data_IF_834152347546
#
_entry.id   IF_834152347546
#
_cell.length_a   1.000
_cell.length_b   1.000
_cell.length_c   1.000
_cell.angle_alpha   90.00
_cell.angle_beta   90.00
_cell.angle_gamma   90.00
#
_symmetry.space_group_name_H-M   'P 1'
#
loop_
_entity.id
_entity.type
_entity.pdbx_description
1 polymer ?
#
# COMPACT_ATOMS: atom_id res chain seq x y z
N UNK A 1 -8.71 -16.63 -15.98
CA UNK A 1 -8.09 -16.98 -15.46
C UNK A 1 -7.05 -17.50 -14.11
N UNK A 2 -7.09 -17.95 -12.88
CA UNK A 2 -6.32 -17.89 -11.83
C UNK A 2 -5.26 -17.97 -11.87
N UNK A 3 -4.46 -16.77 -11.81
CA UNK A 3 -2.64 -16.80 -12.05
C UNK A 3 -2.70 -16.67 -10.82
N UNK A 4 -1.46 -17.23 -10.60
CA UNK A 4 -0.20 -16.91 -8.97
C UNK A 4 -0.25 -15.47 -8.28
N UNK A 5 -0.16 -14.32 -9.24
CA UNK A 5 -0.39 -12.82 -9.02
C UNK A 5 -1.52 -12.68 -8.88
N UNK A 6 -2.91 -13.14 -9.45
CA UNK A 6 -4.13 -12.41 -9.18
C UNK A 6 -4.55 -13.66 -7.49
N UNK A 7 -3.53 -14.47 -7.55
CA UNK A 7 -4.25 -14.92 -6.17
C UNK A 7 -3.23 -13.90 -4.79
N UNK A 8 -2.52 -13.84 -5.34
CA UNK A 8 -0.89 -13.32 -4.47
C UNK A 8 -2.25 -11.63 -3.54
N UNK A 9 -2.43 -10.95 -4.93
CA UNK A 9 -2.85 -9.70 -4.79
C UNK A 9 -3.93 -9.57 -4.14
N UNK A 10 -5.09 -10.97 -4.54
CA UNK A 10 -6.30 -10.83 -3.99
C UNK A 10 -6.26 -11.45 -2.72
N UNK A 11 -5.62 -12.15 -1.99
CA UNK A 11 -5.17 -12.45 -1.08
C UNK A 11 -4.82 -10.81 -0.09
N UNK A 12 -3.36 -10.30 -0.83
CA UNK A 12 -3.11 -8.93 0.21
C UNK A 12 -4.48 -8.12 -0.51
N UNK A 13 -5.05 -8.10 -0.55
CA UNK A 13 -6.33 -7.42 -0.89
C UNK A 13 -7.62 -7.87 0.43
N UNK A 14 -7.84 -8.43 0.59
CA UNK A 14 -8.35 -9.30 1.68
C UNK A 14 -7.52 -8.74 2.94
N UNK A 15 -6.49 -9.03 3.32
CA UNK A 15 -5.63 -8.83 4.52
C UNK A 15 -5.86 -6.91 4.52
N UNK A 16 -5.36 -6.09 3.40
CA UNK A 16 -5.71 -5.10 3.67
C UNK A 16 -7.28 -4.64 4.22
N UNK A 17 -8.20 -5.27 3.47
CA UNK A 17 -9.59 -4.75 3.96
C UNK A 17 -10.06 -5.02 5.02
N UNK A 18 -9.32 -6.33 5.97
CA UNK A 18 -10.16 -6.63 7.09
C UNK A 18 -8.84 -5.77 8.04
N UNK A 19 -7.83 -5.52 7.19
CA UNK A 19 -7.13 -4.34 8.27
C UNK A 19 -8.03 -3.04 8.13
N UNK A 20 -8.25 -2.57 7.60
CA UNK A 20 -8.96 -1.08 7.11
C UNK A 20 -11.04 -1.42 8.03
N UNK A 21 -11.47 -2.27 7.72
CA UNK A 21 -12.91 -1.88 7.85
C UNK A 21 -12.56 -2.77 9.94
N UNK A 22 -11.40 -3.05 10.31
CA UNK A 22 -11.05 -3.37 11.53
C UNK A 22 -10.83 -1.61 12.05
N UNK A 23 -9.82 -0.63 11.49
CA UNK A 23 -9.42 0.37 12.04
C UNK A 23 -10.74 1.11 11.80
N UNK A 24 -11.55 1.40 10.45
CA UNK A 24 -12.66 2.07 10.20
C UNK A 24 -13.70 1.63 11.70
N UNK A 25 -13.96 0.51 11.96
CA UNK A 25 -14.74 0.51 13.32
C UNK A 25 -14.30 1.37 14.28
N UNK A 26 -12.62 1.10 14.65
CA UNK A 26 -12.37 2.06 16.12
C UNK A 26 -12.52 3.55 15.42
N UNK A 27 -12.43 4.28 14.76
CA UNK A 27 -12.12 5.27 13.97
C UNK A 27 -13.54 6.06 14.13
N UNK A 28 -14.36 5.37 14.13
CA UNK A 28 -15.90 5.71 14.13
C UNK A 28 -16.30 5.58 15.18
N UNK A 29 -15.86 4.93 16.28
CA UNK A 29 -16.29 5.50 18.06
C UNK A 29 -15.75 6.65 18.48
N UNK A 30 -14.14 6.95 18.40
CA UNK A 30 -12.94 7.97 18.90
C UNK A 30 -12.66 8.77 17.74
N UNK A 31 -13.06 8.74 16.46
CA UNK A 31 -12.98 10.32 15.34
C UNK A 31 -11.84 10.58 15.04
N UNK A 32 -10.85 10.13 15.90
CA UNK A 32 -9.36 10.40 15.55
C UNK A 32 -8.77 10.83 14.44
N UNK A 33 -8.58 12.28 13.91
CA UNK A 33 -8.41 12.47 12.55
C UNK A 33 -7.01 11.81 11.55
N UNK A 34 -6.19 11.40 12.73
CA UNK A 34 -4.65 10.61 12.08
C UNK A 34 -5.16 8.91 11.96
N UNK A 35 -6.34 8.45 12.80
CA UNK A 35 -7.03 7.30 12.63
C UNK A 35 -7.70 7.38 11.13
N UNK A 36 -8.51 7.90 10.74
CA UNK A 36 -9.17 8.15 9.39
C UNK A 36 -8.20 8.15 8.23
N UNK A 37 -6.59 8.99 8.03
CA UNK A 37 -6.33 8.82 7.07
C UNK A 37 -5.48 7.22 7.19
N UNK A 38 -5.22 6.90 8.24
CA UNK A 38 -4.78 5.34 8.10
C UNK A 38 -5.84 4.30 7.64
N UNK A 39 -7.17 4.73 8.26
CA UNK A 39 -8.26 4.38 7.43
C UNK A 39 -8.11 3.96 5.77
N UNK A 40 -8.36 5.23 5.23
CA UNK A 40 -8.11 5.74 3.79
C UNK A 40 -7.41 5.37 3.33
N UNK A 41 -5.99 4.84 3.51
CA UNK A 41 -4.75 4.51 3.71
C UNK A 41 -5.08 3.00 3.23
N UNK A 42 -5.40 1.95 4.47
CA UNK A 42 -5.79 0.63 4.13
C UNK A 42 -7.05 0.49 3.18
N UNK A 43 -8.09 1.15 3.05
CA UNK A 43 -9.13 0.43 2.45
C UNK A 43 -8.81 1.14 0.95
N UNK A 44 -8.25 1.82 0.79
CA UNK A 44 -7.72 2.53 -1.33
C UNK A 44 -6.65 0.99 -1.82
N UNK A 45 -5.86 0.75 -0.13
CA UNK A 45 -4.88 0.09 -0.87
C UNK A 45 -5.53 -1.38 -0.90
N UNK A 46 -6.40 -2.08 -0.20
CA UNK A 46 -7.30 -3.22 -0.71
C UNK A 46 -7.94 -3.09 -1.73
N UNK A 47 -8.61 -2.20 -2.01
CA UNK A 47 -9.31 -1.72 -4.01
C UNK A 47 -8.29 -1.83 -4.87
N UNK A 48 -7.06 -0.86 -4.40
CA UNK A 48 -5.67 -1.24 -5.44
C UNK A 48 -5.38 -2.22 -6.07
N UNK A 49 -5.27 -3.23 -4.22
CA UNK A 49 -4.75 -4.62 -4.91
C UNK A 49 -5.63 -5.27 -5.70
N UNK A 50 -7.29 -5.23 -5.34
CA UNK A 50 -8.37 -5.80 -5.50
C UNK A 50 -8.60 -5.51 -7.24
N UNK A 51 -8.34 -4.24 -7.50
CA UNK A 51 -8.63 -4.25 -9.56
C UNK A 51 -7.10 -4.90 -9.68
N UNK A 52 -6.05 -4.65 -9.63
CA UNK A 52 -4.63 -5.57 -9.75
C UNK A 52 -4.97 -6.91 -9.91
N UNK A 53 -5.48 -7.68 -9.28
CA UNK A 53 -5.61 -9.37 -9.00
C UNK A 53 -7.27 -9.20 -10.16
N UNK A 54 -8.23 -8.44 -10.07
CA UNK A 54 -8.56 -8.31 -11.54
C UNK A 54 -7.86 -8.38 -12.85
N UNK A 55 -6.98 -7.29 -12.93
CA UNK A 55 -6.45 -6.88 -14.06
C UNK A 55 -5.48 -8.47 -14.28
N UNK A 56 -4.80 -8.88 -13.32
CA UNK A 56 -4.02 -10.15 -13.69
C UNK A 56 -4.88 -11.40 -14.31
N UNK A 57 -6.00 -10.92 -13.73
CA UNK A 57 -6.92 -12.48 -13.99
C UNK A 57 -7.78 -12.29 -15.33
N UNK A 58 -8.25 -11.17 -15.76
CA UNK A 58 -8.52 -10.81 -16.81
C UNK A 58 -8.18 -10.98 -18.17
N UNK A 59 -6.46 -10.54 -18.39
CA UNK A 59 -5.81 -10.98 -19.07
C UNK A 59 -6.07 -12.07 -20.31
N UNK A 60 -6.36 -13.16 -20.15
CA UNK A 60 -6.94 -14.03 -21.62
C UNK A 60 -8.09 -13.58 -21.94
N UNK A 61 -8.58 -12.46 -21.31
CA UNK A 61 -10.52 -12.34 -21.62
C UNK A 61 -10.67 -11.50 -22.63
N UNK A 62 -9.59 -10.09 -22.19
CA UNK A 62 -9.79 -8.55 -22.69
C UNK A 62 -8.63 -7.86 -22.35
N UNK A 63 -7.70 -8.19 -23.40
CA UNK A 63 -6.35 -6.80 -22.99
C UNK A 63 -7.00 -5.48 -22.80
N UNK A 64 -7.66 -4.58 -23.30
CA UNK A 64 -8.55 -3.37 -22.75
C UNK A 64 -9.23 -3.14 -21.40
N UNK A 65 -9.58 -4.35 -20.93
CA UNK A 65 -10.15 -4.95 -19.27
C UNK A 65 -9.29 -4.39 -18.62
N UNK A 66 -7.97 -5.46 -19.06
CA UNK A 66 -7.04 -5.59 -18.34
C UNK A 66 -6.09 -4.41 -17.95
N UNK A 67 -5.72 -3.47 -18.70
CA UNK A 67 -4.99 -2.43 -19.02
C UNK A 67 -6.12 -1.20 -18.36
N UNK A 68 -7.39 -0.98 -18.16
CA UNK A 68 -8.11 -0.13 -17.68
C UNK A 68 -8.34 -0.30 -15.83
N UNK A 69 -7.92 -1.96 -15.69
CA UNK A 69 -8.35 -2.20 -14.54
C UNK A 69 -6.75 -1.88 -13.78
N UNK A 70 -5.60 -2.11 -14.91
CA UNK A 70 -4.36 -1.77 -14.24
C UNK A 70 -4.26 -0.22 -13.81
N UNK A 71 -4.97 1.12 -14.86
CA UNK A 71 -5.00 2.36 -14.57
C UNK A 71 -5.80 2.48 -13.36
N UNK A 72 -6.82 1.91 -13.04
CA UNK A 72 -7.82 2.31 -11.89
C UNK A 72 -6.96 1.35 -10.87
N UNK A 73 -7.01 0.47 -10.91
CA UNK A 73 -5.76 -0.18 -9.84
C UNK A 73 -4.48 1.36 -8.59
N UNK A 74 -4.22 1.29 -10.06
CA UNK A 74 -3.08 2.74 -9.62
C UNK A 74 -3.81 4.28 -9.33
N UNK A 75 -5.19 4.28 -9.60
CA UNK A 75 -6.02 5.76 -8.66
C UNK A 75 -5.75 5.51 -7.69
N UNK A 76 -6.76 4.08 -7.06
CA UNK A 76 -6.55 3.67 -5.84
C UNK A 76 -5.05 3.64 -4.86
N UNK A 77 -4.10 3.69 -5.23
CA UNK A 77 -2.60 3.39 -5.19
C UNK A 77 -2.56 5.39 -4.55
N UNK A 78 -2.89 6.41 -5.14
CA UNK A 78 -2.20 7.39 -5.60
C UNK A 78 -3.01 8.36 -4.39
N UNK A 79 -4.27 7.94 -3.87
CA UNK A 79 -5.45 8.01 -3.22
C UNK A 79 -4.90 7.52 -1.75
N UNK A 80 -4.61 6.25 -1.92
CA UNK A 80 -3.93 5.65 -0.89
C UNK A 80 -2.91 6.43 0.28
N UNK A 81 -2.06 6.58 -1.15
CA UNK A 81 -0.06 7.15 -0.65
C UNK A 81 -0.78 8.65 -0.26
N UNK A 82 -1.79 9.79 -1.13
CA UNK A 82 -1.62 11.00 -0.63
C UNK A 82 -2.23 11.31 0.80
N UNK A 83 -3.46 10.42 0.93
CA UNK A 83 -3.63 10.46 2.47
C UNK A 83 -2.36 9.81 3.43
N UNK A 84 -2.00 8.71 3.01
CA UNK A 84 -1.41 7.96 4.19
C UNK A 84 -0.13 9.03 4.59
N UNK A 85 0.69 9.61 3.67
CA UNK A 85 1.80 10.56 4.10
C UNK A 85 1.27 11.75 4.56
N UNK A 86 0.06 12.02 5.27
CA UNK A 86 -0.15 13.09 6.14
C UNK A 86 -0.11 12.58 7.71
N UNK A 87 -0.08 11.03 8.00
CA UNK A 87 0.05 10.71 9.36
C UNK A 87 1.60 11.18 9.56
N UNK A 88 2.90 10.38 8.81
CA UNK A 88 4.02 10.82 9.51
C UNK A 88 4.33 12.41 9.14
N UNK A 89 4.02 13.12 8.42
CA UNK A 89 3.91 14.68 8.42
C UNK A 89 2.96 15.06 9.50
N UNK A 90 2.06 14.82 10.03
CA UNK A 90 1.66 15.74 11.55
C UNK A 90 2.85 15.21 12.23
N UNK A 91 2.88 13.91 12.77
CA UNK A 91 3.86 13.62 13.68
C UNK A 91 5.09 14.19 13.59
N UNK A 92 6.01 14.45 11.99
CA UNK A 92 7.46 15.01 12.38
C UNK A 92 7.43 16.35 11.88
N UNK A 93 6.46 17.18 11.04
CA UNK A 93 6.49 18.02 10.23
C UNK A 93 4.89 18.87 10.44
N UNK A 94 4.49 19.09 11.71
CA UNK A 94 2.81 19.82 11.46
C UNK A 94 3.14 20.85 10.60
N UNK A 95 3.96 21.88 11.03
CA UNK A 95 3.72 23.31 10.14
C UNK A 95 3.59 22.87 8.77
N UNK A 96 4.12 21.88 8.13
CA UNK A 96 4.27 21.62 6.55
C UNK A 96 3.27 21.05 5.70
N UNK A 97 2.71 19.90 6.90
CA UNK A 97 1.78 19.17 6.75
C UNK A 97 0.75 19.89 5.54
N UNK A 98 0.07 20.97 5.55
CA UNK A 98 -0.71 20.90 4.69
C UNK A 98 -0.65 21.34 3.49
N UNK A 99 1.07 21.85 3.31
CA UNK A 99 1.53 22.27 1.97
C UNK A 99 2.04 21.02 1.12
N UNK A 100 2.79 20.25 1.79
CA UNK A 100 3.17 18.77 1.22
C UNK A 100 1.50 17.93 1.28
N UNK A 101 0.68 17.93 2.05
CA UNK A 101 -0.07 17.80 1.43
C UNK A 101 -0.68 17.51 0.18
N UNK A 102 -0.86 19.08 -0.29
CA UNK A 102 -1.45 19.42 -1.56
C UNK A 102 -0.36 19.70 -2.34
N UNK A 103 0.85 19.60 -2.57
CA UNK A 103 2.09 19.10 -3.29
C UNK A 103 1.76 17.23 -4.01
N UNK A 104 1.29 17.02 -3.07
CA UNK A 104 0.99 15.66 -2.86
C UNK A 104 -0.28 15.02 -4.35
N UNK A 105 -1.12 15.71 -3.96
CA UNK A 105 -2.52 15.70 -4.30
C UNK A 105 -2.33 16.06 -5.90
N UNK A 106 -1.45 17.50 -6.25
CA UNK A 106 -0.88 18.00 -7.56
C UNK A 106 -0.09 16.83 -7.78
N UNK A 107 1.14 16.29 -7.26
CA UNK A 107 1.76 15.16 -7.86
C UNK A 107 0.82 14.05 -8.27
N UNK A 108 -0.19 13.45 -7.58
CA UNK A 108 -1.20 12.47 -8.23
C UNK A 108 -1.98 12.67 -8.96
N UNK A 109 -2.87 13.57 -9.34
CA UNK A 109 -3.34 14.56 -10.15
C UNK A 109 -2.70 14.41 -11.55
N UNK A 110 -1.97 14.71 -11.57
CA UNK A 110 -0.51 14.83 -12.82
C UNK A 110 -0.23 13.15 -12.72
N UNK A 111 0.36 12.61 -12.24
CA UNK A 111 1.05 11.25 -11.86
C UNK A 111 -0.24 10.45 -12.95
N UNK A 112 -1.72 10.54 -11.62
CA UNK A 112 -2.93 9.80 -13.13
C UNK A 112 -2.99 9.96 -14.48
N UNK A 113 -2.88 11.53 -14.57
CA UNK A 113 -2.90 11.90 -16.08
C UNK A 113 -1.71 11.17 -16.91
N UNK A 114 -0.58 11.38 -16.23
CA UNK A 114 0.32 10.51 -17.08
C UNK A 114 -0.37 8.90 -17.52
N UNK A 115 -0.60 8.34 -16.29
CA UNK A 115 -1.39 6.66 -16.72
C UNK A 115 -2.32 6.68 -17.40
N UNK A 116 -3.26 7.30 -17.38
CA UNK A 116 -4.32 7.25 -18.45
C UNK A 116 -3.88 7.69 -19.70
N UNK A 117 -2.78 8.59 -20.12
CA UNK A 117 -2.66 8.75 -21.35
C UNK A 117 -1.53 7.43 -22.11
N UNK A 118 -1.00 7.10 -21.18
CA UNK A 118 -0.15 6.08 -21.21
C UNK A 118 -0.16 4.45 -21.06
N UNK A 119 -1.73 4.52 -20.49
CA UNK A 119 -2.47 3.36 -20.43
C UNK A 119 -2.48 2.66 -21.72
N UNK A 120 -3.06 2.98 -22.70
CA UNK A 120 -2.76 1.88 -24.11
C UNK A 120 -1.59 1.13 -25.03
N UNK A 121 -0.53 2.06 -24.02
CA UNK A 121 0.98 1.51 -24.18
C UNK A 121 1.50 0.15 -22.96
N UNK A 122 0.34 0.19 -21.69
CA UNK A 122 0.62 -0.97 -21.01
C UNK A 122 0.50 -2.04 -22.19
N UNK A 123 1.34 -3.27 -22.01
CA UNK A 123 1.18 -4.66 -22.22
C UNK A 123 1.00 -5.31 -21.28
N UNK A 124 0.33 -6.74 -21.67
CA UNK A 124 0.13 -7.69 -20.72
C UNK A 124 0.88 -9.10 -21.34
N UNK A 125 1.89 -9.60 -20.50
CA UNK A 125 2.19 -11.14 -20.90
C UNK A 125 2.02 -11.71 -19.88
N UNK A 126 1.54 -13.05 -19.72
CA UNK A 126 1.00 -14.11 -19.60
C UNK A 126 2.39 -15.13 -19.61
N UNK A 127 3.12 -15.50 -18.77
CA UNK A 127 4.34 -16.27 -18.99
C UNK A 127 3.88 -17.72 -18.48
N UNK A 128 4.79 -18.65 -18.57
CA UNK A 128 4.83 -20.06 -18.28
C UNK A 128 4.51 -19.68 -16.72
N UNK A 129 3.77 -21.14 -16.16
CA UNK A 129 4.01 -20.98 -14.74
C UNK A 129 2.67 -20.02 -14.20
N UNK A 130 1.86 -19.34 -14.79
CA UNK A 130 0.52 -18.80 -14.39
C UNK A 130 1.13 -17.38 -13.60
N UNK A 131 2.39 -16.66 -14.43
CA UNK A 131 2.61 -15.77 -13.84
C UNK A 131 2.81 -14.22 -14.97
N UNK A 132 2.41 -13.04 -14.30
CA UNK A 132 1.75 -12.77 -14.76
C UNK A 132 3.43 -11.00 -14.95
N UNK A 133 3.40 -10.31 -16.42
CA UNK A 133 4.33 -9.39 -16.42
C UNK A 133 3.38 -7.74 -17.11
N UNK A 134 3.25 -7.07 -16.58
CA UNK A 134 3.71 -5.82 -17.03
C UNK A 134 4.73 -5.20 -17.49
N UNK A 135 4.39 -4.60 -18.75
CA UNK A 135 5.37 -3.70 -19.56
C UNK A 135 5.01 -2.26 -19.66
N UNK A 136 5.03 -1.81 -18.35
CA UNK A 136 4.75 -0.56 -18.79
C UNK A 136 5.86 1.13 -19.12
N UNK A 137 5.19 1.77 -19.48
CA UNK A 137 5.89 2.71 -20.35
C UNK A 137 6.26 3.59 -18.98
N UNK A 138 8.11 3.86 -19.32
CA UNK A 138 8.76 4.15 -18.39
C UNK A 138 8.52 5.52 -17.76
N UNK A 139 7.92 6.22 -18.51
CA UNK A 139 7.33 7.56 -17.35
C UNK A 139 6.20 6.95 -16.70
N UNK A 140 5.14 6.50 -16.90
CA UNK A 140 4.16 5.40 -15.86
C UNK A 140 5.20 5.37 -14.73
N UNK A 141 6.39 4.49 -14.99
CA UNK A 141 7.12 3.68 -13.54
C UNK A 141 7.34 4.56 -13.28
N UNK A 142 8.37 5.43 -13.26
CA UNK A 142 9.29 6.47 -12.48
C UNK A 142 7.51 7.28 -11.94
N UNK A 143 6.92 7.42 -12.16
CA UNK A 143 5.83 8.19 -11.29
C UNK A 143 5.57 7.32 -10.23
N UNK A 144 4.87 6.20 -10.77
CA UNK A 144 4.92 4.97 -9.39
C UNK A 144 5.86 4.89 -8.68
N UNK A 145 7.20 4.92 -9.36
CA UNK A 145 8.00 4.62 -8.48
C UNK A 145 8.53 5.59 -7.07
N UNK A 146 8.75 6.90 -8.13
CA UNK A 146 9.11 8.00 -7.05
C UNK A 146 8.26 8.45 -6.23
N UNK A 147 6.54 8.82 -6.72
CA UNK A 147 5.68 8.48 -5.26
C UNK A 147 5.83 7.80 -3.91
N UNK A 148 5.75 6.33 -4.99
CA UNK A 148 5.83 5.24 -3.76
C UNK A 148 6.47 5.02 -3.14
N UNK A 149 8.03 5.31 -3.04
CA UNK A 149 9.40 5.51 -2.70
C UNK A 149 9.26 6.76 -1.43
N UNK A 150 9.08 8.02 -2.38
CA UNK A 150 9.09 8.64 -1.26
C UNK A 150 8.36 8.61 -0.28
N UNK A 151 6.87 8.70 -0.10
CA UNK A 151 5.79 8.41 0.59
C UNK A 151 6.37 7.14 1.76
N UNK A 152 6.45 5.86 1.04
CA UNK A 152 6.61 4.03 1.88
C UNK A 152 7.74 4.51 2.88
N UNK A 153 9.35 4.97 1.94
CA UNK A 153 10.26 5.41 3.02
C UNK A 153 10.14 6.39 4.25
N UNK A 154 9.41 7.61 3.75
CA UNK A 154 9.30 8.83 4.89
C UNK A 154 8.03 8.03 6.05
N UNK A 155 6.88 7.26 5.28
CA UNK A 155 6.28 6.72 6.45
C UNK A 155 6.78 5.55 7.40
N UNK A 156 7.88 4.66 6.36
CA UNK A 156 8.29 3.71 7.24
C UNK A 156 9.41 4.42 8.18
N UNK A 157 10.17 5.18 7.99
CA UNK A 157 11.05 5.69 9.14
C UNK A 157 10.43 6.31 10.04
N UNK A 158 9.14 7.28 10.14
CA UNK A 158 8.38 7.98 11.02
C UNK A 158 7.93 6.64 12.02
N UNK A 159 7.58 5.69 11.85
CA UNK A 159 7.03 3.98 12.35
C UNK A 159 8.60 3.43 13.36
N UNK A 160 9.21 3.32 12.10
CA UNK A 160 10.33 3.01 12.63
C UNK A 160 10.91 3.43 13.85
N UNK A 161 11.15 4.87 13.93
CA UNK A 161 11.50 5.70 14.99
C UNK A 161 10.43 5.38 16.32
N UNK A 162 9.38 5.27 16.12
CA UNK A 162 8.29 5.27 17.23
C UNK A 162 8.86 3.83 18.04
N UNK A 163 9.83 2.92 17.77
CA UNK A 163 10.21 1.47 18.12
C UNK A 163 11.03 2.17 19.04
N UNK A 164 11.73 3.03 19.05
CA UNK A 164 12.99 3.71 20.02
C UNK A 164 12.87 4.67 21.26
N UNK A 165 10.93 4.97 20.52
CA UNK A 165 10.46 6.01 21.87
C UNK A 165 10.37 5.17 22.81
N UNK A 166 11.03 5.31 24.35
CA UNK A 166 10.83 5.10 25.76
C UNK A 166 9.46 5.34 26.76
N UNK A 167 8.62 6.04 25.96
CA UNK A 167 7.48 6.67 26.78
C UNK A 167 5.92 6.15 26.26
N UNK A 168 6.65 4.97 25.05
CA UNK A 168 5.29 4.23 24.57
C UNK A 168 5.26 2.98 25.04
N UNK A 169 4.30 2.18 25.38
CA UNK A 169 4.08 0.47 25.44
C UNK A 169 4.30 -0.06 24.65
N UNK A 170 5.62 -1.27 25.32
CA UNK A 170 6.00 -2.44 24.03
C UNK A 170 5.03 -2.61 22.84
N UNK A 171 3.88 -2.71 23.27
CA UNK A 171 2.99 -3.03 22.03
C UNK A 171 3.10 -1.90 20.68
N UNK A 172 2.61 -0.80 21.46
CA UNK A 172 3.01 0.48 20.57
C UNK A 172 4.64 0.45 19.77
N UNK A 173 5.27 -0.01 20.58
CA UNK A 173 6.50 0.50 20.07
C UNK A 173 6.66 -0.62 18.55
N UNK A 174 6.21 -1.83 19.00
CA UNK A 174 6.46 -3.32 18.28
C UNK A 174 5.19 -3.26 17.08
N UNK A 175 3.80 -2.56 17.45
CA UNK A 175 2.91 -2.08 15.99
C UNK A 175 3.77 -0.90 15.32
N UNK A 176 4.42 -0.19 15.47
CA UNK A 176 5.78 0.90 14.68
C UNK A 176 6.69 0.12 13.98
N UNK A 177 7.19 -1.23 14.75
CA UNK A 177 8.17 -1.75 14.20
C UNK A 177 7.84 -2.81 13.07
N UNK A 178 6.52 -3.52 13.40
CA UNK A 178 5.80 -4.24 11.97
C UNK A 178 5.07 -3.47 11.24
N UNK A 179 4.69 -2.34 11.42
CA UNK A 179 3.56 -1.41 10.15
C UNK A 179 5.28 -1.20 9.19
N UNK A 180 6.48 -0.60 10.12
CA UNK A 180 7.22 0.04 9.26
C UNK A 180 7.97 -1.10 8.63
N UNK A 181 8.57 -2.21 9.37
CA UNK A 181 8.72 -3.11 8.33
C UNK A 181 7.59 -3.91 7.25
N UNK A 182 6.77 -3.71 7.51
CA UNK A 182 5.50 -3.62 6.14
C UNK A 182 5.75 -3.24 5.28
N UNK A 183 5.66 -1.82 5.13
CA UNK A 183 6.44 -0.78 4.51
C UNK A 183 7.48 -0.95 3.84
N UNK A 184 9.03 -1.25 4.28
CA UNK A 184 9.40 -1.57 3.78
C UNK A 184 9.49 -3.29 2.66
N UNK A 185 8.93 -4.17 3.14
CA UNK A 185 8.90 -5.35 2.34
C UNK A 185 8.24 -4.71 1.06
N UNK A 186 7.08 -4.10 1.98
CA UNK A 186 6.29 -3.57 0.13
C UNK A 186 6.76 -2.95 -0.65
N UNK A 187 7.77 -2.03 -0.39
CA UNK A 187 8.85 -1.15 -1.78
C UNK A 187 9.27 -1.80 -2.42
N UNK A 188 9.87 -3.03 -1.77
CA UNK A 188 10.74 -4.48 -2.44
C UNK A 188 9.94 -4.78 -3.32
N UNK A 189 8.34 -5.00 -2.99
CA UNK A 189 7.80 -5.61 -4.10
C UNK A 189 6.52 -4.83 -4.56
N UNK A 190 5.78 -4.05 -4.27
CA UNK A 190 4.91 -3.38 -5.12
C UNK A 190 5.32 -3.02 -6.16
N UNK A 191 6.26 -1.92 -5.74
CA UNK A 191 7.03 -1.08 -6.87
C UNK A 191 7.33 -1.86 -8.16
N UNK A 192 8.22 -2.90 -7.59
CA UNK A 192 9.38 -3.75 -8.28
C UNK A 192 8.16 -5.07 -9.63
N UNK A 193 7.00 -5.08 -9.43
CA UNK A 193 5.99 -5.54 -10.59
C UNK A 193 6.10 -4.75 -11.77
N UNK A 194 6.44 -3.40 -11.55
CA UNK A 194 6.33 -2.79 -12.72
C UNK A 194 8.44 -2.73 -13.14
N UNK A 195 9.28 -3.12 -12.55
CA UNK A 195 10.94 -2.75 -13.17
C UNK A 195 10.89 -4.86 -13.43
N UNK A 196 10.72 -5.93 -12.85
CA UNK A 196 10.80 -7.21 -12.96
C UNK A 196 9.95 -8.14 -14.14
N UNK A 197 11.05 -8.50 -14.89
CA UNK A 197 10.87 -8.88 -16.21
C UNK A 197 10.79 -10.60 -16.33
N UNK A 198 11.27 -11.58 -15.25
CA UNK A 198 11.43 -12.69 -14.58
C UNK A 198 10.43 -13.56 -14.36
N UNK A 199 9.50 -14.96 -14.82
CA UNK A 199 8.48 -15.20 -14.19
C UNK A 199 9.20 -15.66 -12.31
N UNK A 200 10.46 -15.83 -12.08
CA UNK A 200 10.78 -16.22 -10.67
C UNK A 200 10.69 -15.22 -10.13
N UNK A 201 11.00 -13.92 -10.24
CA UNK A 201 11.60 -12.30 -9.90
C UNK A 201 10.32 -12.06 -9.77
N UNK A 202 9.10 -12.06 -10.70
CA UNK A 202 7.79 -11.68 -10.48
C UNK A 202 7.10 -12.74 -9.02
N UNK A 203 7.60 -14.37 -8.80
CA UNK A 203 6.82 -15.20 -8.00
C UNK A 203 7.59 -14.28 -6.34
N UNK A 204 8.79 -13.91 -6.46
CA UNK A 204 9.13 -13.45 -5.14
C UNK A 204 8.77 -12.57 -4.57
N UNK A 205 8.64 -11.10 -5.65
CA UNK A 205 7.56 -10.26 -5.53
C UNK A 205 6.35 -10.27 -5.20
N UNK A 206 5.72 -11.13 -5.50
CA UNK A 206 4.09 -11.84 -5.46
C UNK A 206 4.22 -12.14 -3.64
N UNK A 207 5.03 -12.97 -3.35
CA UNK A 207 5.48 -13.52 -2.18
C UNK A 207 5.89 -12.27 -1.19
N UNK A 208 6.82 -11.60 -1.10
CA UNK A 208 7.03 -10.32 -1.12
C UNK A 208 5.68 -9.57 -0.19
N UNK A 209 4.71 -9.52 -1.05
CA UNK A 209 3.53 -8.51 -1.14
C UNK A 209 2.94 -8.89 -0.36
N UNK A 210 2.46 -10.43 -0.12
CA UNK A 210 1.59 -10.94 0.67
C UNK A 210 2.14 -10.86 2.24
N UNK A 211 3.34 -11.04 2.63
CA UNK A 211 4.30 -11.21 3.50
C UNK A 211 4.38 -9.75 3.88
N UNK A 212 4.04 -8.69 2.78
CA UNK A 212 3.66 -7.16 3.58
C UNK A 212 2.35 -7.11 4.30
N UNK A 213 1.71 -7.55 3.56
CA UNK A 213 0.16 -7.51 3.63
C UNK A 213 -0.17 -8.50 5.00
N UNK A 214 0.43 -9.44 5.25
CA UNK A 214 0.27 -9.97 6.61
C UNK A 214 0.98 -9.47 7.47
N UNK A 215 2.21 -8.33 7.55
CA UNK A 215 2.64 -7.42 8.59
C UNK A 215 1.74 -6.54 8.50
N UNK A 216 1.15 -6.29 7.66
CA UNK A 216 0.13 -4.81 7.83
C UNK A 216 -0.96 -5.46 9.11
N UNK A 217 -2.07 -6.88 8.65
CA UNK A 217 -2.95 -7.16 9.23
C UNK A 217 -2.42 -7.60 10.75
N UNK A 218 -1.00 -7.97 10.94
CA UNK A 218 -0.23 -8.45 12.00
C UNK A 218 -0.68 -6.99 12.97
N UNK A 219 0.28 -5.78 12.63
CA UNK A 219 0.50 -4.31 13.24
C UNK A 219 -1.25 -3.87 13.43
N UNK A 220 -1.92 -4.02 12.84
CA UNK A 220 -3.62 -3.24 12.99
C UNK A 220 -4.10 -4.06 14.42
N UNK A 221 -3.22 -5.37 13.98
CA UNK A 221 -4.48 -6.75 15.52
C UNK A 221 -3.53 -6.39 16.27
N UNK A 222 -2.59 -6.45 16.41
CA UNK A 222 -1.50 -6.46 17.49
C UNK A 222 -2.03 -6.19 19.06
N UNK A 223 -2.76 -4.75 18.83
CA UNK A 223 -3.11 -4.35 20.35
C UNK A 223 -4.11 -5.11 20.89
N UNK A 224 -4.67 -6.10 20.09
CA UNK A 224 -6.18 -7.36 20.27
C UNK A 224 -5.50 -8.52 20.34
N UNK A 225 -4.61 -8.82 20.21
CA UNK A 225 -3.29 -10.17 20.10
C UNK A 225 -2.82 -10.12 21.00
N UNK A 226 -1.84 -9.58 22.09
CA UNK A 226 -1.33 -9.17 23.23
C UNK A 226 -1.94 -7.91 23.70
N UNK A 227 -3.12 -8.75 24.80
CA UNK A 227 -4.43 -8.11 25.63
C UNK A 227 -2.51 -7.53 26.80
N UNK A 228 -2.75 -6.02 26.22
CA UNK A 228 -1.78 -5.07 26.87
C UNK A 228 -3.02 -5.28 28.85
N UNK A 229 -2.51 -5.54 29.75
CA UNK A 229 -2.86 -4.98 30.57
C UNK A 229 -2.64 -3.24 30.81
N UNK A 230 -3.54 -2.83 30.48
CA UNK A 230 -3.44 -0.81 30.61
C UNK A 230 -2.58 -1.03 31.68
N UNK A 231 -1.75 -0.27 31.22
CA UNK A 231 -0.52 0.57 32.38
C UNK A 231 -1.65 1.16 33.40
N UNK A 232 -1.45 1.40 34.75
CA UNK A 232 -2.42 1.93 35.39
C UNK A 232 -2.31 3.45 34.97
N UNK A 233 -3.23 4.10 35.10
CA UNK A 233 -3.46 5.64 34.61
C UNK A 233 -2.66 6.22 35.92
N UNK A 234 -1.31 6.86 35.74
CA UNK A 234 -1.07 8.04 36.22
C UNK A 234 -1.70 9.25 35.99
N UNK A 235 -2.47 9.53 37.69
CA UNK A 235 -2.33 10.71 37.92
C UNK A 235 -2.55 12.00 37.08
#
# INVERSE_FOLDING_TARGET
>A
MLTFTSISTGLTSLFYFLAGFTALRAWLKNKYNLSGYFVIFLLAFGFQQMFFSLASGSVSLDAKVNVWLWAIAHLFMFISLCYFIRVPLKMSFPRLEKLIFKASLLYSAIGLAVLFMNAPQVTAQLEANGVYLFKVPLMSTLVIVIFTTLTMVFSAATLLKAFFKNELSLVYRLRGLILGAGMIVYLTSGPAHNLIRSPKGTILVDALLILAGLLFIIGVFLPKIIKDKEAPASH
#
